data_IF_815448112288
#
_entry.id   IF_815448112288
#
_cell.length_a   1.000
_cell.length_b   1.000
_cell.length_c   1.000
_cell.angle_alpha   90.00
_cell.angle_beta   90.00
_cell.angle_gamma   90.00
#
_symmetry.space_group_name_H-M   'P 1'
#
loop_
_entity.id
_entity.type
_entity.pdbx_description
1 polymer ?
#
# COMPACT_ATOMS: atom_id res chain seq x y z
N UNK A 1 -4.87 -23.40 -17.13
CA UNK A 1 -4.56 -21.96 -17.48
C UNK A 1 -4.81 -21.44 -15.40
N UNK A 2 -4.17 -20.38 -14.65
CA UNK A 2 -4.18 -20.17 -13.67
C UNK A 2 -5.23 -19.60 -13.11
N UNK A 3 -5.93 -20.01 -11.47
CA UNK A 3 -7.13 -19.75 -11.59
C UNK A 3 -6.87 -17.79 -11.41
N UNK A 4 -7.96 -17.17 -11.83
CA UNK A 4 -7.96 -15.70 -11.97
C UNK A 4 -8.18 -15.06 -10.05
N UNK A 5 -6.63 -14.92 -10.01
CA UNK A 5 -6.78 -14.43 -8.25
C UNK A 5 -6.35 -13.55 -7.94
N UNK A 6 -6.81 -12.86 -7.21
CA UNK A 6 -6.91 -10.84 -6.59
C UNK A 6 -6.77 -11.15 -5.45
N UNK A 7 -5.46 -10.82 -4.75
CA UNK A 7 -5.13 -9.99 -3.47
C UNK A 7 -5.39 -8.53 -3.52
N UNK A 8 -6.20 -8.02 -1.90
CA UNK A 8 -6.62 -6.94 -1.65
C UNK A 8 -5.57 -6.59 -0.29
N UNK A 9 -4.70 -6.02 -0.26
CA UNK A 9 -3.26 -5.66 0.32
C UNK A 9 -4.03 -4.46 1.61
N UNK A 10 -3.86 -4.56 2.74
CA UNK A 10 -4.39 -3.57 3.35
C UNK A 10 -3.22 -3.52 4.26
N UNK A 11 -3.19 -2.20 5.52
CA UNK A 11 -1.50 -1.95 6.29
C UNK A 11 -1.34 -3.31 7.12
N UNK A 12 -1.88 -4.03 7.41
CA UNK A 12 -1.69 -4.94 8.36
C UNK A 12 -0.75 -6.29 7.62
N UNK A 13 -1.17 -6.19 6.21
CA UNK A 13 0.15 -6.82 5.38
C UNK A 13 1.33 -6.88 5.58
N UNK A 14 1.71 -5.33 5.73
CA UNK A 14 3.26 -4.91 5.80
C UNK A 14 3.57 -4.72 7.22
N UNK A 15 2.67 -4.71 8.21
CA UNK A 15 2.97 -4.52 9.68
C UNK A 15 3.54 -5.79 10.08
N UNK A 16 3.71 -7.42 9.37
CA UNK A 16 4.52 -8.29 9.81
C UNK A 16 6.01 -8.26 9.68
N UNK A 17 6.46 -7.07 8.82
CA UNK A 17 8.02 -6.65 8.44
C UNK A 17 8.24 -5.67 9.34
N UNK A 18 7.52 -4.62 10.24
CA UNK A 18 7.46 -3.43 10.95
C UNK A 18 6.60 -2.05 10.23
N UNK A 19 6.00 -2.55 9.06
CA UNK A 19 5.80 -1.52 9.12
C UNK A 19 4.34 -0.76 9.67
N UNK A 20 4.29 0.38 10.28
CA UNK A 20 3.10 1.24 11.33
C UNK A 20 1.48 0.85 10.67
N UNK A 21 0.67 0.86 11.46
CA UNK A 21 -0.57 0.63 11.17
C UNK A 21 -1.81 1.44 11.78
N UNK A 22 -2.59 1.65 11.29
CA UNK A 22 -4.07 2.06 12.31
C UNK A 22 -3.28 3.15 13.07
N UNK A 23 -2.69 3.42 14.75
CA UNK A 23 -2.53 4.82 15.51
C UNK A 23 -1.11 5.02 15.23
N UNK A 24 -0.41 4.08 15.18
CA UNK A 24 1.07 4.23 14.64
C UNK A 24 1.21 5.20 13.72
N UNK A 25 1.12 5.24 12.70
CA UNK A 25 0.94 5.74 11.36
C UNK A 25 0.22 7.12 11.84
N UNK A 26 -0.95 7.47 12.60
CA UNK A 26 -1.58 8.53 12.75
C UNK A 26 -0.29 9.41 13.79
N UNK A 27 0.22 8.78 14.78
CA UNK A 27 0.91 9.01 16.15
C UNK A 27 2.54 9.52 15.10
N UNK A 28 3.07 9.10 13.97
CA UNK A 28 4.50 8.99 13.13
C UNK A 28 3.88 10.60 12.61
N UNK A 29 2.80 10.68 11.45
CA UNK A 29 2.30 11.92 10.53
C UNK A 29 2.05 13.23 12.22
N UNK A 30 1.90 12.74 12.71
CA UNK A 30 1.04 14.16 13.52
C UNK A 30 2.82 14.81 14.46
N UNK A 31 3.12 13.86 14.51
CA UNK A 31 4.87 14.28 14.75
C UNK A 31 5.39 15.18 14.04
N UNK A 32 5.40 14.62 12.58
CA UNK A 32 6.32 15.18 11.26
C UNK A 32 5.39 16.23 10.92
N UNK A 33 4.24 16.96 11.17
CA UNK A 33 4.03 17.60 11.18
C UNK A 33 3.53 18.78 12.15
N UNK A 34 3.88 18.36 13.49
CA UNK A 34 3.47 19.51 14.69
C UNK A 34 4.27 21.01 14.37
N UNK A 35 5.25 21.34 13.59
CA UNK A 35 5.68 22.56 13.05
C UNK A 35 5.49 23.55 13.99
N UNK A 36 6.67 23.54 15.58
CA UNK A 36 6.28 24.39 16.60
C UNK A 36 7.56 25.41 16.30
N UNK A 37 7.68 26.31 16.78
CA UNK A 37 8.54 28.15 16.80
C UNK A 37 8.59 28.33 18.04
N UNK A 38 10.14 28.26 18.26
CA UNK A 38 10.42 29.15 19.51
C UNK A 38 11.36 30.50 19.75
N UNK A 39 10.59 31.65 19.82
CA UNK A 39 11.61 32.67 19.61
C UNK A 39 11.80 32.90 17.95
N UNK A 40 10.39 32.60 17.59
CA UNK A 40 10.90 32.66 15.69
C UNK A 40 12.22 31.45 15.39
N UNK A 41 12.69 30.71 16.06
CA UNK A 41 12.95 29.86 15.17
C UNK A 41 12.75 28.35 15.32
N UNK A 42 12.76 27.55 14.24
CA UNK A 42 12.09 25.95 14.71
C UNK A 42 12.46 25.46 15.46
N UNK A 43 11.51 24.73 16.37
CA UNK A 43 11.91 24.35 17.14
C UNK A 43 11.40 22.54 17.25
N UNK A 44 10.34 22.21 16.56
CA UNK A 44 9.94 20.60 16.90
C UNK A 44 8.79 20.35 15.46
N UNK A 45 8.90 19.00 14.83
CA UNK A 45 8.48 19.15 13.25
C UNK A 45 9.45 18.25 12.76
N UNK A 46 8.74 17.80 11.38
CA UNK A 46 9.90 18.17 10.09
C UNK A 46 10.69 18.80 9.13
N UNK A 47 11.58 19.42 9.83
CA UNK A 47 12.33 20.77 9.30
C UNK A 47 12.92 20.86 7.57
N UNK A 48 12.92 19.65 7.06
CA UNK A 48 12.49 19.22 5.56
C UNK A 48 11.45 19.62 5.16
N UNK A 49 10.37 19.07 5.51
CA UNK A 49 9.55 19.72 5.12
C UNK A 49 8.85 20.99 5.49
N UNK A 50 9.31 21.72 6.43
CA UNK A 50 8.96 22.88 6.84
C UNK A 50 9.78 23.68 5.47
N UNK A 51 11.26 23.34 4.71
CA UNK A 51 12.12 23.73 3.92
C UNK A 51 11.30 23.63 2.69
N UNK A 52 10.27 22.79 2.50
CA UNK A 52 9.81 22.39 1.28
C UNK A 52 9.09 23.21 1.06
N UNK A 53 8.12 23.52 2.34
CA UNK A 53 6.99 24.37 2.13
C UNK A 53 7.12 26.44 1.33
N UNK A 54 8.67 26.24 2.35
CA UNK A 54 9.31 27.45 1.77
C UNK A 54 9.40 27.61 0.63
N UNK A 55 10.02 26.81 0.29
CA UNK A 55 10.25 26.46 -1.78
C UNK A 55 9.13 26.57 -2.16
N UNK A 56 8.14 26.07 -2.28
CA UNK A 56 6.56 25.86 -2.63
C UNK A 56 6.09 27.28 -2.72
N UNK A 57 6.05 27.96 -2.03
CA UNK A 57 5.84 29.41 -2.05
C UNK A 57 6.68 30.17 -2.25
N UNK A 58 7.90 30.17 -3.13
CA UNK A 58 8.66 31.04 -2.95
C UNK A 58 9.47 32.28 -2.15
N UNK A 59 9.49 30.96 -1.06
CA UNK A 59 9.77 32.01 0.05
C UNK A 59 8.91 33.11 1.08
N UNK A 60 7.51 33.19 0.32
CA UNK A 60 6.40 34.14 1.08
C UNK A 60 5.96 33.34 2.78
N UNK A 61 6.09 34.14 3.46
CA UNK A 61 6.23 34.04 5.12
C UNK A 61 4.54 33.84 5.43
N UNK A 62 4.30 34.51 4.76
CA UNK A 62 2.25 34.88 5.00
C UNK A 62 1.98 33.34 3.93
N UNK A 63 2.01 33.38 2.84
CA UNK A 63 1.99 31.89 2.48
C UNK A 63 2.47 30.48 2.87
N UNK A 64 3.21 30.61 3.47
CA UNK A 64 4.35 29.49 3.96
C UNK A 64 3.53 29.53 5.39
N UNK A 65 2.76 30.23 6.04
CA UNK A 65 2.01 30.41 7.44
C UNK A 65 0.79 29.46 7.62
N UNK A 66 0.31 29.75 6.22
CA UNK A 66 -0.96 28.77 5.91
C UNK A 66 -0.86 27.35 5.60
N UNK A 67 0.06 26.99 5.14
CA UNK A 67 0.49 25.46 5.04
C UNK A 67 0.63 25.07 6.51
N UNK A 68 1.71 25.90 7.18
CA UNK A 68 1.83 25.39 8.60
C UNK A 68 0.84 25.21 9.39
N UNK A 69 -0.32 26.60 9.67
CA UNK A 69 -1.41 26.21 10.33
C UNK A 69 -2.23 25.48 9.56
N UNK A 70 -2.02 24.73 8.69
CA UNK A 70 -2.93 23.32 8.09
C UNK A 70 -2.21 22.22 8.87
N UNK A 71 -0.65 21.94 8.86
CA UNK A 71 0.01 20.84 9.44
C UNK A 71 0.16 21.21 10.96
N UNK A 72 -0.22 22.26 11.89
CA UNK A 72 -0.65 22.23 12.82
C UNK A 72 -2.06 21.25 12.94
N UNK A 73 -3.07 21.60 11.91
CA UNK A 73 -4.90 21.02 12.36
C UNK A 73 -4.78 19.98 12.03
N UNK A 74 -3.47 19.32 11.13
CA UNK A 74 -3.53 17.64 11.03
C UNK A 74 -3.05 16.81 12.47
N UNK A 75 -1.82 17.87 12.53
CA UNK A 75 -0.89 17.18 13.54
C UNK A 75 -1.84 16.93 15.40
N UNK A 76 -2.96 18.19 15.66
CA UNK A 76 -3.87 17.96 16.89
C UNK A 76 -4.91 17.41 16.58
N UNK A 77 -5.03 17.26 15.60
CA UNK A 77 -6.68 16.29 15.03
C UNK A 77 -6.75 15.14 14.67
N UNK A 78 -5.54 14.22 14.57
CA UNK A 78 -4.75 13.09 14.32
C UNK A 78 -5.81 11.70 15.36
N UNK A 79 -5.52 11.93 16.42
CA UNK A 79 -5.65 11.56 17.75
C UNK A 79 -7.32 11.11 17.30
N UNK A 80 -8.11 11.53 17.01
CA UNK A 80 -9.72 12.03 16.82
C UNK A 80 -9.79 11.31 15.36
N UNK A 81 -9.15 11.52 14.31
CA UNK A 81 -9.59 10.62 13.17
C UNK A 81 -9.54 8.82 13.05
N UNK A 82 -10.01 8.70 12.41
CA UNK A 82 -10.19 6.72 11.88
C UNK A 82 -8.69 6.30 11.70
N UNK A 83 -8.01 7.48 10.54
CA UNK A 83 -7.22 7.35 9.34
C UNK A 83 -6.51 8.80 8.81
N UNK A 84 -5.15 9.15 8.54
CA UNK A 84 -5.10 10.05 7.66
C UNK A 84 -6.13 10.36 6.34
N UNK A 85 -6.43 9.37 5.46
CA UNK A 85 -7.15 9.41 4.51
C UNK A 85 -8.52 9.31 4.81
N UNK A 86 -9.10 9.39 5.90
CA UNK A 86 -10.44 10.01 6.02
C UNK A 86 -10.52 11.40 6.73
N UNK A 87 -9.46 11.93 7.46
CA UNK A 87 -9.07 13.29 7.52
C UNK A 87 -9.30 14.22 6.66
N UNK A 88 -8.21 13.50 5.60
CA UNK A 88 -7.86 14.58 3.98
C UNK A 88 -9.38 14.79 3.41
N UNK A 89 -10.45 13.17 3.16
CA UNK A 89 -11.39 13.35 2.77
C UNK A 89 -12.39 14.21 3.16
N UNK A 90 -12.81 14.06 4.90
CA UNK A 90 -13.65 15.21 5.31
C UNK A 90 -13.13 16.67 5.65
N UNK A 91 -12.42 17.15 4.49
CA UNK A 91 -11.32 18.24 4.22
C UNK A 91 -11.49 18.67 3.26
N UNK A 92 -12.75 18.05 2.38
CA UNK A 92 -12.20 17.80 0.68
C UNK A 92 -12.37 19.19 0.12
N UNK A 93 -11.62 19.85 -0.86
CA UNK A 93 -11.53 21.17 -1.22
C UNK A 93 -10.60 21.89 -0.40
N UNK A 94 -9.73 21.39 0.78
CA UNK A 94 -8.76 22.36 1.24
C UNK A 94 -7.15 21.53 0.28
N UNK A 95 -6.54 22.31 -0.28
CA UNK A 95 -5.63 21.57 -0.75
C UNK A 95 -4.20 21.47 -0.11
N UNK A 96 -4.19 22.66 0.52
CA UNK A 96 -3.15 22.86 1.32
C UNK A 96 -2.98 21.81 2.06
N UNK A 97 -4.29 21.21 3.09
CA UNK A 97 -4.31 20.44 4.36
C UNK A 97 -4.15 19.07 3.41
N UNK A 98 -4.25 19.08 2.05
CA UNK A 98 -4.38 17.65 1.23
C UNK A 98 -2.99 17.50 1.15
N UNK A 99 -2.30 18.61 0.73
CA UNK A 99 -1.02 18.26 0.56
C UNK A 99 0.01 18.32 1.55
N UNK A 100 -0.17 18.83 2.76
CA UNK A 100 0.74 18.65 3.90
C UNK A 100 0.55 17.03 4.47
N UNK A 101 -0.82 16.81 4.49
CA UNK A 101 -1.15 15.59 4.54
C UNK A 101 -0.69 14.23 3.76
N UNK A 102 -0.63 14.43 2.44
CA UNK A 102 0.41 13.77 1.96
C UNK A 102 1.83 13.56 1.67
N UNK A 103 2.63 14.90 1.93
CA UNK A 103 3.60 14.77 2.45
C UNK A 103 4.05 14.38 3.47
N UNK A 104 3.47 14.24 4.59
CA UNK A 104 3.86 13.66 6.20
C UNK A 104 3.18 11.77 5.80
N UNK A 105 2.53 11.81 4.92
CA UNK A 105 2.43 10.63 4.64
C UNK A 105 3.63 9.81 3.98
N UNK A 106 4.25 10.66 2.72
CA UNK A 106 5.13 10.09 2.09
C UNK A 106 6.64 9.81 3.18
N UNK A 107 6.82 10.95 4.00
CA UNK A 107 7.86 10.83 4.86
C UNK A 107 7.70 9.87 6.28
N UNK A 108 6.41 9.58 6.47
CA UNK A 108 6.73 8.32 7.45
C UNK A 108 6.93 6.92 6.74
N UNK A 109 6.15 6.68 5.63
CA UNK A 109 6.49 5.40 4.92
C UNK A 109 7.66 4.96 4.52
N UNK A 110 8.49 6.22 3.81
CA UNK A 110 10.02 5.78 3.54
C UNK A 110 10.42 5.40 4.94
N UNK A 111 10.56 6.31 5.63
CA UNK A 111 11.00 5.94 7.07
C UNK A 111 10.59 4.28 7.57
N UNK A 112 9.62 3.90 7.69
CA UNK A 112 9.14 2.90 7.82
C UNK A 112 9.84 1.71 6.55
N UNK A 113 9.85 2.00 5.69
CA UNK A 113 10.38 1.29 4.81
C UNK A 113 12.11 0.70 5.02
N UNK A 114 12.68 2.22 5.43
CA UNK A 114 14.12 2.05 5.79
C UNK A 114 14.39 1.28 7.36
N UNK A 115 13.63 1.09 7.78
CA UNK A 115 13.18 0.72 9.31
C UNK A 115 12.48 -1.26 9.03
N UNK A 116 12.08 -1.69 7.91
CA UNK A 116 11.55 -2.63 7.77
C UNK A 116 12.55 -3.99 7.24
N UNK A 117 11.86 -5.02 7.52
CA UNK A 117 12.47 -6.31 7.61
C UNK A 117 13.33 -6.52 5.68
N UNK A 118 12.72 -5.94 5.51
CA UNK A 118 12.97 -5.73 3.69
C UNK A 118 13.80 -4.55 3.14
N UNK A 119 14.40 -3.63 4.66
CA UNK A 119 15.61 -2.56 3.87
C UNK A 119 16.84 -3.05 4.30
N UNK A 120 17.75 -2.78 3.38
CA UNK A 120 19.08 -3.31 3.11
C UNK A 120 20.20 -2.61 2.44
N UNK A 121 20.99 -2.40 2.72
CA UNK A 121 22.13 -1.24 2.37
C UNK A 121 22.87 -1.45 1.25
N UNK A 122 22.64 -1.13 -0.18
CA UNK A 122 23.45 -1.43 -1.47
C UNK A 122 24.88 -1.47 -1.11
N UNK A 123 25.21 -0.67 -0.74
CA UNK A 123 26.94 0.15 -0.30
C UNK A 123 27.31 -0.03 0.66
N UNK A 124 26.48 -1.03 1.69
CA UNK A 124 27.06 -1.86 2.74
C UNK A 124 27.32 -3.01 2.62
N UNK A 125 27.58 -3.75 4.07
CA UNK A 125 27.93 -5.17 4.17
C UNK A 125 26.87 -6.13 3.71
N UNK A 126 25.41 -5.65 4.26
CA UNK A 126 24.40 -6.20 4.28
C UNK A 126 23.86 -5.68 2.66
N UNK A 127 24.05 -6.33 1.29
CA UNK A 127 23.81 -5.68 -0.17
C UNK A 127 22.07 -6.80 -0.68
N UNK A 128 21.95 -7.55 0.33
CA UNK A 128 20.05 -8.05 -0.53
C UNK A 128 19.34 -8.17 0.94
N UNK A 129 18.52 -8.72 1.26
CA UNK A 129 17.29 -8.87 1.53
C UNK A 129 18.10 -10.61 2.82
N UNK A 130 17.93 -10.19 3.95
CA UNK A 130 18.04 -11.36 4.44
C UNK A 130 16.50 -12.57 4.76
N UNK A 131 16.35 -12.97 3.66
CA UNK A 131 14.63 -13.98 3.70
C UNK A 131 14.91 -14.52 5.25
N UNK A 132 15.74 -15.13 6.23
CA UNK A 132 15.87 -15.90 7.38
C UNK A 132 14.70 -15.10 8.23
N UNK A 133 14.88 -13.14 7.92
CA UNK A 133 13.96 -12.41 8.93
C UNK A 133 12.35 -12.39 8.29
N UNK A 134 12.41 -12.81 7.43
CA UNK A 134 10.78 -12.95 6.89
C UNK A 134 9.97 -14.49 7.52
N UNK A 135 10.87 -15.40 7.93
CA UNK A 135 10.18 -16.42 8.46
C UNK A 135 8.75 -16.25 9.14
N UNK A 136 8.79 -15.44 9.67
CA UNK A 136 7.04 -15.76 10.20
C UNK A 136 6.46 -14.55 9.64
N UNK A 137 6.79 -14.52 8.18
CA UNK A 137 5.88 -13.65 7.47
C UNK A 137 5.07 -13.89 6.60
N UNK A 138 3.77 -13.59 5.59
CA UNK A 138 3.02 -13.89 4.72
C UNK A 138 4.12 -14.19 3.22
N UNK A 139 4.85 -13.09 3.47
CA UNK A 139 5.44 -12.83 1.88
C UNK A 139 6.47 -14.40 1.43
N UNK A 140 7.19 -15.22 2.36
CA UNK A 140 7.75 -16.16 2.72
C UNK A 140 6.60 -17.42 1.58
N UNK A 141 5.75 -17.51 2.06
CA UNK A 141 5.09 -18.50 1.82
C UNK A 141 3.94 -17.80 0.54
N UNK A 142 3.47 -16.81 0.18
CA UNK A 142 3.05 -16.18 -0.68
C UNK A 142 3.66 -16.91 -2.43
N UNK A 143 5.28 -16.29 -2.14
CA UNK A 143 6.66 -16.61 -3.19
C UNK A 143 6.51 -18.35 -3.17
N UNK A 144 6.56 -18.74 -2.25
CA UNK A 144 6.48 -20.10 -2.42
C UNK A 144 4.78 -21.07 -2.97
N UNK A 145 4.08 -20.23 -2.95
CA UNK A 145 2.69 -20.46 -3.78
C UNK A 145 2.76 -20.17 -4.85
N UNK A 146 3.23 -19.06 -5.52
CA UNK A 146 3.48 -18.23 -6.56
C UNK A 146 4.72 -19.77 -7.40
N UNK A 147 5.46 -19.76 -7.22
CA UNK A 147 6.39 -20.39 -7.53
C UNK A 147 6.51 -22.00 -7.80
N UNK A 148 5.66 -22.85 -6.65
CA UNK A 148 5.50 -23.82 -6.45
C UNK A 148 4.97 -24.71 -7.71
N UNK A 149 6.00 -25.68 -8.29
CA UNK A 149 6.08 -26.55 -9.55
C UNK A 149 6.38 -25.56 -10.74
N UNK A 150 6.73 -24.16 -10.55
CA UNK A 150 6.79 -23.22 -11.91
C UNK A 150 8.38 -22.78 -12.01
N UNK A 151 8.62 -23.21 -13.50
CA UNK A 151 9.96 -22.47 -13.73
C UNK A 151 9.86 -20.91 -14.05
N UNK A 152 10.85 -20.47 -14.42
CA UNK A 152 11.18 -19.18 -14.55
C UNK A 152 10.40 -18.47 -15.67
N UNK A 153 10.52 -19.49 -16.87
CA UNK A 153 10.07 -19.53 -18.04
C UNK A 153 8.32 -19.27 -18.16
N UNK A 154 8.00 -20.45 -17.01
CA UNK A 154 6.05 -20.49 -17.11
C UNK A 154 5.44 -19.62 -15.95
N UNK A 155 6.40 -18.71 -15.52
CA UNK A 155 6.04 -17.42 -14.36
C UNK A 155 5.13 -16.02 -15.03
N UNK A 156 5.54 -15.49 -16.52
CA UNK A 156 5.01 -14.56 -17.06
C UNK A 156 3.55 -15.35 -17.14
N UNK A 157 2.96 -16.60 -17.54
CA UNK A 157 1.64 -17.54 -17.37
C UNK A 157 1.41 -17.09 -16.34
N UNK A 158 1.69 -17.11 -15.46
CA UNK A 158 1.53 -17.61 -13.74
C UNK A 158 0.81 -15.89 -13.48
N UNK A 159 1.61 -15.32 -13.18
CA UNK A 159 1.67 -14.00 -13.37
C UNK A 159 0.74 -13.12 -13.62
N UNK A 160 0.53 -13.49 -14.93
CA UNK A 160 -0.63 -12.76 -15.96
C UNK A 160 -2.18 -13.68 -14.94
N UNK A 161 -2.30 -14.09 -14.37
CA UNK A 161 -3.67 -14.54 -13.61
C UNK A 161 -3.48 -13.89 -12.29
N UNK A 162 -2.91 -12.92 -11.86
CA UNK A 162 -3.03 -12.36 -10.48
C UNK A 162 -2.55 -11.14 -10.68
N UNK A 163 -3.73 -10.45 -9.96
CA UNK A 163 -3.72 -8.93 -9.35
C UNK A 163 -3.67 -8.73 -8.11
N UNK A 164 -2.71 -7.47 -7.91
CA UNK A 164 -2.71 -7.37 -6.56
C UNK A 164 -3.34 -5.99 -6.72
N UNK A 165 -4.26 -5.96 -5.45
CA UNK A 165 -4.88 -4.28 -5.34
C UNK A 165 -4.19 -3.99 -3.98
N UNK A 166 -3.47 -2.75 -3.97
CA UNK A 166 -2.57 -2.38 -2.65
C UNK A 166 -3.64 -1.25 -2.47
N UNK A 167 -3.83 -1.42 -0.96
CA UNK A 167 -4.24 0.06 -0.97
C UNK A 167 -3.11 0.43 -0.05
N UNK A 168 -2.26 0.00 0.51
CA UNK A 168 -0.87 0.66 1.26
C UNK A 168 -0.20 1.31 0.21
N UNK A 169 0.66 2.55 0.89
CA UNK A 169 1.48 3.83 -0.06
C UNK A 169 3.05 3.07 -0.21
N UNK A 170 3.26 1.89 0.82
CA UNK A 170 4.85 1.24 0.84
C UNK A 170 4.87 0.42 -0.69
N UNK A 171 6.03 -0.13 -1.01
CA UNK A 171 6.20 -0.72 -1.64
C UNK A 171 7.30 -1.79 -1.43
N UNK A 172 6.49 -2.44 -0.33
CA UNK A 172 7.06 -3.72 0.16
C UNK A 172 6.78 -5.09 -0.84
N UNK A 173 5.96 -5.55 -1.23
CA UNK A 173 5.56 -6.62 -1.81
C UNK A 173 6.59 -6.35 -3.74
N UNK A 174 6.62 -5.32 -3.68
CA UNK A 174 7.12 -5.18 -5.44
C UNK A 174 8.42 -5.41 -5.03
N UNK A 175 9.29 -4.90 -3.86
CA UNK A 175 10.38 -4.84 -3.11
C UNK A 175 10.57 -6.18 -2.93
N UNK A 176 9.93 -7.11 -2.44
CA UNK A 176 10.06 -8.35 -2.13
C UNK A 176 10.38 -9.51 -3.26
N UNK A 177 9.11 -9.23 -3.87
CA UNK A 177 9.57 -9.94 -5.22
C UNK A 177 9.93 -9.89 -6.19
N UNK A 178 10.64 -8.63 -6.14
CA UNK A 178 12.17 -8.40 -7.10
C UNK A 178 13.13 -9.06 -6.78
N UNK A 179 13.35 -9.29 -5.52
CA UNK A 179 14.49 -9.73 -4.76
C UNK A 179 14.73 -11.30 -4.58
N UNK A 180 13.34 -11.53 -4.34
CA UNK A 180 12.91 -13.09 -4.16
C UNK A 180 13.21 -13.66 -5.73
N UNK A 181 12.91 -13.29 -6.81
CA UNK A 181 12.91 -13.35 -8.09
C UNK A 181 14.44 -13.66 -8.09
N UNK A 182 15.43 -12.80 -8.08
CA UNK A 182 16.70 -12.83 -8.74
C UNK A 182 17.51 -13.36 -7.58
N UNK A 183 16.89 -14.29 -6.22
CA UNK A 183 17.92 -14.86 -5.40
C UNK A 183 17.35 -16.43 -5.82
N UNK A 184 15.83 -16.52 -6.00
CA UNK A 184 15.85 -17.82 -6.13
C UNK A 184 15.81 -18.67 -7.49
N UNK A 185 15.66 -17.64 -8.47
CA UNK A 185 16.14 -18.15 -9.92
C UNK A 185 17.43 -17.96 -10.44
N UNK A 186 18.11 -16.47 -9.83
CA UNK A 186 19.24 -16.58 -10.04
C UNK A 186 18.86 -15.36 -11.31
N UNK A 187 18.15 -14.96 -11.52
CA UNK A 187 17.74 -13.59 -13.00
C UNK A 187 18.59 -12.29 -12.84
N UNK A 188 19.00 -12.18 -14.23
CA UNK A 188 19.38 -10.35 -14.11
C UNK A 188 18.25 -9.90 -13.56
N UNK A 189 18.43 -8.07 -12.92
CA UNK A 189 17.47 -7.84 -12.41
C UNK A 189 16.35 -7.14 -13.80
N UNK A 190 16.53 -6.93 -14.73
CA UNK A 190 15.89 -6.60 -16.34
C UNK A 190 14.84 -8.00 -16.43
N UNK A 191 15.35 -9.34 -16.44
CA UNK A 191 14.70 -10.48 -15.96
C UNK A 191 13.49 -10.47 -15.28
N UNK A 192 14.19 -10.46 -14.35
CA UNK A 192 13.11 -10.09 -12.39
C UNK A 192 11.67 -9.23 -12.93
N UNK A 193 12.44 -8.15 -13.60
CA UNK A 193 11.21 -6.87 -13.64
C UNK A 193 10.03 -7.22 -14.66
N UNK A 194 10.86 -7.52 -16.05
CA UNK A 194 9.86 -8.40 -17.22
C UNK A 194 9.17 -9.11 -16.66
N UNK A 195 9.85 -10.20 -15.64
CA UNK A 195 8.31 -11.64 -15.35
C UNK A 195 6.89 -10.62 -14.30
N UNK A 196 7.96 -9.87 -12.97
CA UNK A 196 6.92 -8.93 -12.86
C UNK A 196 5.86 -8.33 -13.32
N UNK A 197 6.42 -7.58 -14.25
CA UNK A 197 5.34 -6.42 -15.12
C UNK A 197 3.95 -7.64 -15.74
N UNK A 198 4.25 -8.77 -15.90
CA UNK A 198 3.41 -9.45 -16.61
C UNK A 198 2.15 -9.73 -14.72
N UNK A 199 2.29 -9.12 -13.27
CA UNK A 199 1.18 -9.15 -12.51
C UNK A 199 0.39 -7.52 -12.83
N UNK A 200 -1.11 -7.43 -12.56
CA UNK A 200 -1.49 -6.74 -12.69
C UNK A 200 -1.07 -5.61 -11.39
N UNK A 201 -0.31 -5.73 -10.66
CA UNK A 201 -0.66 -4.19 -9.37
C UNK A 201 -0.91 -3.05 -9.64
N UNK A 202 -1.77 -2.50 -8.78
CA UNK A 202 -2.95 -1.69 -8.90
C UNK A 202 -2.78 -0.42 -7.36
N UNK A 203 -3.11 0.23 -7.57
CA UNK A 203 -2.55 1.17 -5.88
C UNK A 203 -3.56 2.38 -6.02
N UNK A 204 -4.49 2.07 -5.71
CA UNK A 204 -6.06 2.56 -5.75
C UNK A 204 -5.45 4.40 -5.29
N UNK A 205 -4.43 4.51 -4.16
CA UNK A 205 -4.17 5.96 -3.36
C UNK A 205 -2.48 6.08 -4.22
N UNK A 206 -2.14 5.32 -5.09
CA UNK A 206 -0.72 5.91 -5.31
C UNK A 206 0.24 5.04 -4.84
N UNK A 207 1.12 5.54 -4.36
CA UNK A 207 3.05 4.91 -3.96
C UNK A 207 3.30 5.98 -3.95
N UNK A 208 4.65 5.82 -2.23
CA UNK A 208 5.61 6.70 -2.55
C UNK A 208 6.62 7.20 -3.09
N UNK A 209 6.48 6.52 -3.66
CA UNK A 209 7.67 6.43 -5.61
C UNK A 209 7.72 5.58 -6.70
N UNK A 210 8.50 5.42 -7.54
CA UNK A 210 8.65 4.19 -8.26
C UNK A 210 9.53 3.73 -7.73
N UNK A 211 10.32 2.38 -7.60
CA UNK A 211 11.40 1.98 -6.89
C UNK A 211 12.05 1.62 -8.57
N UNK A 212 13.61 1.67 -8.60
CA UNK A 212 14.87 1.78 -9.81
C UNK A 212 14.26 1.08 -10.45
N UNK A 213 13.63 -0.08 -10.40
CA UNK A 213 13.84 -1.28 -11.84
C UNK A 213 12.47 -1.01 -12.38
N UNK A 214 10.89 -0.06 -11.70
CA UNK A 214 9.84 -0.03 -12.28
C UNK A 214 10.04 1.02 -13.42
N UNK A 215 10.75 1.59 -13.13
CA UNK A 215 10.77 3.02 -14.52
C UNK A 215 11.62 4.02 -14.05
N UNK A 216 12.81 3.43 -15.50
CA UNK A 216 14.31 4.40 -15.18
C UNK A 216 14.05 6.19 -15.51
N UNK A 217 12.46 6.29 -16.32
CA UNK A 217 11.90 7.36 -16.98
C UNK A 217 11.80 8.64 -15.99
N UNK A 218 11.11 7.30 -14.82
CA UNK A 218 10.63 8.31 -13.74
C UNK A 218 11.37 9.20 -12.98
N UNK A 219 10.67 10.58 -12.93
CA UNK A 219 11.39 11.84 -12.10
C UNK A 219 11.30 11.71 -10.60
N UNK A 220 10.24 10.82 -10.16
CA UNK A 220 10.14 10.39 -8.65
C UNK A 220 10.66 9.03 -8.31
N UNK A 221 11.59 9.00 -9.08
CA UNK A 221 12.56 7.43 -8.55
C UNK A 221 13.07 7.39 -7.39
N UNK A 222 12.94 6.46 -6.73
CA UNK A 222 13.85 6.61 -5.56
C UNK A 222 14.13 4.94 -5.11
N UNK A 223 14.84 4.75 -4.09
CA UNK A 223 15.39 3.61 -3.27
C UNK A 223 14.13 3.07 -2.61
N UNK A 224 14.28 1.94 -1.73
CA UNK A 224 13.28 1.36 -1.06
C UNK A 224 13.78 2.02 0.45
N UNK A 225 13.03 2.55 1.25
CA UNK A 225 13.59 3.50 2.35
C UNK A 225 14.38 4.75 2.31
N UNK A 226 14.69 5.02 0.87
CA UNK A 226 15.33 6.06 0.19
C UNK A 226 14.93 7.67 0.91
N UNK A 227 16.01 8.25 0.97
CA UNK A 227 15.26 9.85 1.86
C UNK A 227 15.38 10.48 0.62
N UNK A 228 14.46 11.42 0.52
CA UNK A 228 13.90 12.61 -0.52
C UNK A 228 14.59 13.94 -0.10
N UNK A 229 14.92 14.82 -0.79
CA UNK A 229 15.29 15.84 -0.71
C UNK A 229 13.99 16.93 -0.66
N UNK A 230 14.26 17.98 0.64
CA UNK A 230 13.40 18.75 -0.02
C UNK A 230 12.32 20.16 -0.86
N UNK A 231 13.20 19.73 -2.08
CA UNK A 231 12.87 20.79 -3.24
C UNK A 231 12.32 19.41 -4.25
N UNK A 232 12.31 18.19 -3.80
CA UNK A 232 11.35 17.15 -4.07
C UNK A 232 10.30 16.47 -3.36
N UNK A 233 9.87 17.10 -2.31
CA UNK A 233 9.12 15.97 -1.81
C UNK A 233 7.65 16.83 -2.28
N UNK A 234 7.49 17.95 -2.30
CA UNK A 234 6.37 18.44 -3.41
C UNK A 234 5.48 17.40 -4.56
N UNK A 235 6.84 16.91 -5.46
CA UNK A 235 6.61 15.92 -6.41
C UNK A 235 6.45 14.64 -5.97
N UNK A 236 6.90 13.88 -4.82
CA UNK A 236 6.19 12.74 -4.43
C UNK A 236 5.11 12.64 -3.47
N UNK A 237 4.63 13.91 -3.10
CA UNK A 237 3.39 14.44 -2.52
C UNK A 237 2.10 13.92 -3.53
N UNK A 238 2.42 14.42 -5.37
CA UNK A 238 1.61 14.27 -5.88
C UNK A 238 1.48 13.00 -6.41
N UNK A 239 1.82 12.09 -6.00
CA UNK A 239 2.08 10.83 -6.48
C UNK A 239 1.15 9.69 -5.31
N UNK A 240 0.34 10.68 -4.43
CA UNK A 240 -0.42 10.21 -3.50
C UNK A 240 -1.94 10.87 -3.60
N UNK A 241 -2.59 9.60 -3.96
CA UNK A 241 -3.81 9.97 -4.18
C UNK A 241 -5.06 9.83 -3.27
N UNK A 242 -5.45 10.86 -3.02
CA UNK A 242 -7.05 10.93 -1.98
C UNK A 242 -8.11 10.43 -2.40
N UNK A 243 -9.19 9.75 -1.65
CA UNK A 243 -10.14 9.04 -2.48
C UNK A 243 -10.64 9.49 -3.66
N UNK A 244 -10.76 10.86 -4.11
CA UNK A 244 -11.90 11.22 -4.87
C UNK A 244 -10.40 11.37 -6.29
N UNK A 245 -9.06 11.27 -6.21
CA UNK A 245 -8.68 11.27 -6.65
C UNK A 245 -8.35 9.77 -7.57
N UNK A 246 -8.36 9.23 -6.31
CA UNK A 246 -8.04 7.40 -6.81
C UNK A 246 -9.46 6.95 -7.44
N UNK A 247 -10.61 7.04 -7.21
CA UNK A 247 -11.72 7.21 -7.62
C UNK A 247 -12.23 6.92 -9.58
N UNK A 248 -11.23 8.39 -9.59
CA UNK A 248 -11.12 8.52 -11.01
C UNK A 248 -10.48 8.38 -11.74
N UNK A 249 -9.46 7.39 -11.14
CA UNK A 249 -8.10 6.68 -11.76
C UNK A 249 -8.61 5.86 -13.17
N UNK A 250 -7.53 6.06 -13.91
CA UNK A 250 -7.81 5.33 -15.26
C UNK A 250 -7.08 3.91 -14.20
N UNK A 251 -6.50 3.19 -13.00
CA UNK A 251 -6.59 2.47 -12.50
C UNK A 251 -8.09 1.67 -11.93
N UNK A 252 -9.34 2.52 -11.65
CA UNK A 252 -10.39 1.86 -11.87
C UNK A 252 -10.99 1.44 -12.40
N UNK A 253 -10.73 1.55 -13.66
CA UNK A 253 -11.03 0.52 -14.95
C UNK A 253 -10.53 -0.84 -14.95
N UNK A 254 -9.44 -0.96 -14.55
CA UNK A 254 -8.17 -2.13 -14.62
C UNK A 254 -8.87 -3.23 -13.48
N UNK A 255 -8.86 -2.54 -12.17
CA UNK A 255 -9.63 -3.16 -10.76
C UNK A 255 -10.76 -3.53 -11.13
N UNK A 256 -12.04 -2.92 -12.01
CA UNK A 256 -13.04 -3.19 -11.96
C UNK A 256 -13.48 -4.52 -13.05
N UNK A 257 -12.63 -4.27 -13.94
CA UNK A 257 -11.93 -5.78 -15.57
C UNK A 257 -11.86 -6.53 -14.19
N UNK A 258 -10.37 -6.89 -13.32
CA UNK A 258 -10.24 -7.53 -12.96
C UNK A 258 -11.28 -8.14 -11.87
N UNK A 259 -11.91 -7.32 -11.14
CA UNK A 259 -12.94 -8.09 -9.85
C UNK A 259 -14.48 -8.59 -10.89
N UNK A 260 -14.25 -8.04 -12.12
CA UNK A 260 -15.82 -8.90 -13.00
C UNK A 260 -15.47 -10.55 -13.27
N UNK A 261 -14.20 -10.77 -13.26
CA UNK A 261 -13.29 -11.94 -13.78
C UNK A 261 -12.58 -13.10 -12.91
N UNK A 262 -12.58 -12.44 -11.54
CA UNK A 262 -12.29 -13.07 -10.34
C UNK A 262 -12.89 -14.03 -10.54
N UNK A 263 -12.15 -15.08 -9.31
CA UNK A 263 -12.53 -16.24 -9.37
C UNK A 263 -12.08 -16.99 -8.07
N UNK A 264 -10.92 -16.13 -7.37
CA UNK A 264 -10.25 -16.25 -6.21
C UNK A 264 -9.81 -15.03 -5.49
N UNK A 265 -10.78 -14.83 -4.23
CA UNK A 265 -10.57 -13.14 -3.54
C UNK A 265 -9.51 -13.45 -2.12
N UNK A 266 -8.43 -12.71 -2.22
CA UNK A 266 -7.85 -12.74 -0.66
C UNK A 266 -7.47 -11.68 -0.28
N UNK A 267 -7.86 -11.15 0.63
CA UNK A 267 -8.13 -10.02 1.76
C UNK A 267 -6.74 -10.37 3.31
N UNK A 268 -5.88 -9.58 2.95
CA UNK A 268 -4.34 -9.45 3.69
C UNK A 268 -4.55 -8.45 4.38
N UNK A 269 -4.44 -8.66 5.96
CA UNK A 269 -4.78 -6.81 6.94
C UNK A 269 -5.20 -5.96 6.34
N UNK A 270 -6.30 -6.38 5.96
CA UNK A 270 -7.40 -5.05 5.19
C UNK A 270 -8.37 -4.68 5.68
N UNK A 271 -8.22 -3.10 6.67
CA UNK A 271 -9.29 -2.88 7.24
C UNK A 271 -10.75 -2.98 7.19
N UNK A 272 -11.07 -2.95 6.03
CA UNK A 272 -12.45 -3.05 5.46
C UNK A 272 -12.94 -1.46 5.41
N UNK A 273 -12.56 -0.66 5.63
CA UNK A 273 -12.66 0.66 5.49
C UNK A 273 -13.75 1.19 4.55
N UNK A 274 -14.92 2.05 4.85
CA UNK A 274 -16.17 1.87 4.03
C UNK A 274 -15.69 2.60 2.91
N UNK A 275 -14.55 3.68 2.74
CA UNK A 275 -13.86 4.76 1.66
C UNK A 275 -13.07 3.28 0.86
N UNK A 276 -12.27 2.60 1.62
CA UNK A 276 -11.93 1.25 0.34
C UNK A 276 -12.61 0.18 -0.39
N UNK A 277 -13.80 0.30 0.53
CA UNK A 277 -14.85 -0.59 0.13
C UNK A 277 -15.62 -0.19 -1.21
N UNK A 278 -15.96 1.03 -0.80
CA UNK A 278 -16.26 2.10 -2.14
C UNK A 278 -15.27 1.84 -3.03
N UNK A 279 -14.22 1.96 -2.99
CA UNK A 279 -13.28 2.03 -4.42
C UNK A 279 -13.31 0.81 -4.83
N UNK A 280 -13.25 -0.39 -4.21
CA UNK A 280 -13.85 -1.87 -4.73
C UNK A 280 -14.77 -1.78 -5.24
N UNK A 281 -15.95 -1.35 -4.87
CA UNK A 281 -17.29 -1.27 -5.83
C UNK A 281 -17.32 -0.38 -6.87
N UNK A 282 -16.36 0.92 -6.74
CA UNK A 282 -16.50 1.83 -8.11
C UNK A 282 -17.95 2.10 -8.02
N UNK A 283 -17.84 3.57 -8.52
CA UNK A 283 -18.70 4.86 -9.12
C UNK A 283 -19.80 4.21 -9.86
N UNK A 284 -20.34 3.22 -10.51
CA UNK A 284 -21.29 2.91 -10.60
C UNK A 284 -22.30 2.18 -9.74
N UNK A 285 -22.21 1.82 -8.11
CA UNK A 285 -22.96 1.09 -7.34
C UNK A 285 -23.13 -0.72 -7.99
N UNK A 286 -22.93 -0.88 -9.25
CA UNK A 286 -23.31 -1.81 -9.69
C UNK A 286 -22.16 -3.31 -9.15
N UNK A 287 -22.60 -3.91 -8.59
CA UNK A 287 -22.46 -5.59 -8.01
C UNK A 287 -22.04 -5.91 -8.92
N UNK A 288 -20.60 -6.55 -9.37
CA UNK A 288 -19.75 -7.59 -10.03
C UNK A 288 -20.78 -8.87 -10.07
N UNK A 289 -20.67 -9.07 -11.07
CA UNK A 289 -21.01 -10.64 -11.70
C UNK A 289 -20.46 -11.26 -12.39
N UNK A 290 -20.19 -11.92 -11.53
CA UNK A 290 -19.03 -12.95 -12.06
C UNK A 290 -19.57 -14.73 -12.56
N UNK A 291 -18.85 -14.90 -13.66
CA UNK A 291 -19.46 -16.41 -14.48
C UNK A 291 -19.55 -17.48 -13.65
N UNK A 292 -18.67 -17.94 -12.19
CA UNK A 292 -18.68 -18.70 -11.55
C UNK A 292 -18.99 -18.06 -10.22
N UNK A 293 -18.59 -19.15 -9.24
CA UNK A 293 -18.77 -19.03 -7.64
C UNK A 293 -17.13 -18.47 -7.10
N UNK A 294 -17.16 -17.79 -6.48
CA UNK A 294 -16.45 -16.97 -5.99
C UNK A 294 -15.31 -17.29 -4.51
N UNK A 295 -14.07 -17.98 -4.77
CA UNK A 295 -13.49 -18.21 -3.23
C UNK A 295 -13.04 -16.96 -2.84
N UNK A 296 -13.55 -16.73 -1.67
CA UNK A 296 -13.30 -15.24 -0.81
C UNK A 296 -12.18 -15.86 0.43
N UNK A 297 -10.89 -15.43 0.32
CA UNK A 297 -10.19 -15.55 1.83
C UNK A 297 -9.91 -14.41 2.79
N UNK A 298 -9.89 -14.19 4.01
CA UNK A 298 -9.89 -12.88 4.77
C UNK A 298 -9.74 -12.90 5.98
N UNK A 299 -8.04 -12.11 5.97
CA UNK A 299 -7.62 -12.07 7.61
C UNK A 299 -8.54 -10.89 8.10
N UNK A 300 -9.35 -11.30 9.07
CA UNK A 300 -10.09 -10.37 10.11
C UNK A 300 -9.33 -10.37 11.65
N UNK A 301 -7.76 -10.20 11.92
CA UNK A 301 -7.05 -9.91 13.20
C UNK A 301 -7.81 -9.45 14.22
N UNK A 302 -7.83 -9.57 15.28
CA UNK A 302 -8.70 -8.78 16.90
C UNK A 302 -9.86 -8.62 16.13
N UNK A 303 -10.74 -8.89 15.16
CA UNK A 303 -12.24 -8.57 15.10
C UNK A 303 -12.93 -9.29 15.16
N UNK A 304 -14.08 -8.58 16.29
CA UNK A 304 -15.09 -9.39 17.08
C UNK A 304 -15.97 -9.99 16.02
N UNK A 305 -16.85 -11.04 16.50
CA UNK A 305 -17.85 -11.90 15.87
C UNK A 305 -18.56 -11.04 14.75
N UNK A 306 -19.00 -10.02 15.79
CA UNK A 306 -20.05 -8.99 14.64
C UNK A 306 -19.52 -8.53 13.60
N UNK A 307 -18.00 -7.88 13.85
CA UNK A 307 -17.37 -7.43 12.97
C UNK A 307 -17.05 -8.17 11.77
N UNK A 308 -16.65 -9.44 11.91
CA UNK A 308 -16.37 -10.75 11.03
C UNK A 308 -17.79 -10.88 10.34
N UNK A 309 -19.25 -10.75 11.25
CA UNK A 309 -20.54 -11.08 10.63
C UNK A 309 -20.36 -9.39 9.79
N UNK A 310 -20.10 -8.32 10.06
CA UNK A 310 -20.45 -7.05 9.18
C UNK A 310 -19.23 -7.20 8.08
N UNK A 311 -18.08 -7.26 8.25
CA UNK A 311 -17.19 -7.71 6.73
C UNK A 311 -17.45 -8.53 5.90
N UNK A 312 -18.30 -9.79 6.53
CA UNK A 312 -18.71 -10.38 5.66
C UNK A 312 -19.88 -10.05 4.43
N UNK A 313 -20.61 -9.26 5.19
CA UNK A 313 -22.03 -8.66 4.74
C UNK A 313 -21.42 -7.84 3.69
N UNK A 314 -20.32 -7.01 3.52
CA UNK A 314 -19.95 -6.00 3.13
C UNK A 314 -18.57 -6.57 1.67
N UNK A 315 -18.33 -7.61 1.85
CA UNK A 315 -17.72 -8.36 0.50
C UNK A 315 -18.89 -9.20 -0.05
N UNK A 316 -19.76 -9.74 0.32
CA UNK A 316 -20.99 -10.11 -0.42
C UNK A 316 -21.47 -9.34 -1.07
N UNK A 317 -21.85 -7.75 -0.50
CA UNK A 317 -22.38 -6.86 -0.92
C UNK A 317 -21.55 -6.59 -2.49
N UNK A 318 -20.30 -6.72 -2.47
CA UNK A 318 -19.76 -6.38 -3.77
C UNK A 318 -19.85 -7.43 -4.96
N UNK A 319 -20.49 -8.54 -4.75
CA UNK A 319 -21.02 -8.71 -6.07
C UNK A 319 -22.40 -9.70 -6.09
N UNK A 320 -23.02 -9.80 -7.08
CA UNK A 320 -24.18 -10.56 -7.55
C UNK A 320 -24.05 -12.14 -7.56
N UNK A 321 -23.09 -12.33 -8.08
CA UNK A 321 -22.73 -13.87 -8.01
C UNK A 321 -22.72 -14.59 -6.49
N UNK A 322 -22.49 -16.29 -6.45
CA UNK A 322 -22.23 -16.67 -5.19
C UNK A 322 -21.07 -16.38 -4.39
N UNK A 323 -20.57 -16.53 -3.45
CA UNK A 323 -19.12 -16.25 -2.96
C UNK A 323 -19.18 -17.22 -1.71
N UNK A 324 -17.88 -17.46 -1.78
CA UNK A 324 -17.75 -18.38 -0.50
C UNK A 324 -16.73 -17.91 0.17
N UNK A 325 -17.43 -17.06 1.20
CA UNK A 325 -16.10 -16.40 2.28
C UNK A 325 -15.41 -17.28 3.38
N UNK A 326 -14.09 -17.48 3.39
CA UNK A 326 -13.55 -17.63 4.69
C UNK A 326 -13.27 -16.57 5.60
N UNK A 327 -13.49 -16.22 6.57
CA UNK A 327 -12.94 -15.13 7.44
C UNK A 327 -12.54 -15.53 8.39
N UNK A 328 -11.09 -15.51 9.07
CA UNK A 328 -10.25 -16.07 9.74
C UNK A 328 -9.52 -14.48 10.72
N UNK A 329 -9.86 -14.94 12.28
CA UNK A 329 -9.48 -14.19 13.29
C UNK A 329 -8.21 -14.82 12.97
N UNK A 330 -6.96 -13.76 12.35
CA UNK A 330 -5.48 -14.63 12.15
C UNK A 330 -4.71 -13.40 11.34
N UNK A 331 -3.20 -13.52 11.69
CA UNK A 331 -2.43 -12.78 11.24
C UNK A 331 -2.29 -13.25 9.43
N UNK A 332 -1.64 -12.51 8.51
CA UNK A 332 -1.61 -12.93 7.50
C UNK A 332 -0.84 -13.83 6.96
N UNK A 333 0.29 -14.43 7.56
CA UNK A 333 1.27 -15.63 7.75
C UNK A 333 0.77 -16.59 8.21
N UNK A 334 0.04 -16.43 9.26
CA UNK A 334 -0.79 -17.75 9.71
C UNK A 334 -2.18 -18.10 8.56
N UNK A 335 -2.62 -17.43 8.26
CA UNK A 335 -4.07 -17.52 6.65
C UNK A 335 -3.20 -18.11 5.88
N UNK A 336 -1.94 -17.84 5.48
CA UNK A 336 -1.29 -18.65 4.24
C UNK A 336 -0.74 -20.37 4.85
N UNK A 337 -0.79 -20.50 6.00
CA UNK A 337 -0.13 -21.57 6.53
C UNK A 337 -1.63 -22.99 6.77
N UNK A 338 -2.48 -22.47 7.09
CA UNK A 338 -3.89 -22.68 6.93
C UNK A 338 -4.43 -22.99 6.03
N UNK A 339 -4.35 -22.72 4.43
CA UNK A 339 -5.10 -22.56 3.50
C UNK A 339 -4.07 -23.00 2.35
N UNK A 340 -2.89 -23.24 3.08
CA UNK A 340 -1.56 -23.16 1.61
C UNK A 340 -2.12 -24.35 0.37
N UNK A 341 -3.12 -25.50 0.56
CA UNK A 341 -3.71 -26.27 -0.08
C UNK A 341 -4.14 -25.48 -1.37
N UNK A 342 -5.34 -24.50 -0.71
CA UNK A 342 -6.49 -23.74 -1.10
C UNK A 342 -5.92 -22.96 -2.10
N UNK A 343 -4.87 -21.66 -1.81
CA UNK A 343 -4.39 -21.03 -2.38
C UNK A 343 -3.02 -20.83 -3.25
N UNK A 344 -2.83 -22.65 -3.17
CA UNK A 344 -1.96 -23.17 -4.43
C UNK A 344 -3.07 -22.88 -5.76
N UNK A 345 -2.04 -22.59 -7.08
CA UNK A 345 -2.13 -22.89 -8.47
C UNK A 345 -2.04 -24.06 -8.99
N UNK A 346 -2.13 -24.87 -8.06
CA UNK A 346 -2.12 -26.53 -9.04
C UNK A 346 -3.44 -26.83 -10.17
#
# INVERSE_FOLDING_TARGET
MARNTIYVLGAGASYEIGLPVGNKLKDDISRILQMKFEFGSFSNGNYELYQALRLHTDNNNDETNLYIKECRHISDNMPLAISIDNFIDSERGNDKLALCGKIAIVDAILAAEKQSQLYFDKFGNDRKINFSYLENTWYLPFFRTLTENCRAADLPERFSGITLIIFNYDRCIEHFLIQALISYYRLPENEAADIISNLNIIHPYGTVGSLPWQDQTSSTRIDYGGDIQSNQLIKYAQRIRTFTEGAHSEQMGRLKSNMKYSERLVFLGFAFHRLNMQLLMGDSNERYENPAPIDCFATAFEASKNDQNSISASIKHLFKSEIRINIENTTCAQLFKDNSRSLGYE
#
